data_IF_179393037476
#
_entry.id   IF_179393037476
#
_cell.length_a   1.000
_cell.length_b   1.000
_cell.length_c   1.000
_cell.angle_alpha   90.00
_cell.angle_beta   90.00
_cell.angle_gamma   90.00
#
_symmetry.space_group_name_H-M   'P 1'
#
loop_
_entity.id
_entity.type
_entity.pdbx_description
1 polymer ?
#
# COMPACT_ATOMS: atom_id res chain seq x y z
N UNK A 1 59.52 23.36 -19.52
CA UNK A 1 59.30 24.02 -21.61
C UNK A 1 60.67 24.02 -21.36
N UNK A 2 61.39 24.70 -20.53
CA UNK A 2 62.47 25.42 -21.23
C UNK A 2 63.46 24.41 -22.19
N UNK A 3 63.74 23.41 -21.23
CA UNK A 3 64.79 22.14 -21.95
C UNK A 3 64.46 21.27 -22.85
N UNK A 4 63.07 21.41 -23.39
CA UNK A 4 62.17 20.82 -24.67
C UNK A 4 62.81 22.12 -25.67
N UNK A 5 62.11 23.45 -25.46
CA UNK A 5 62.12 23.91 -26.41
C UNK A 5 63.07 25.48 -26.92
N UNK A 6 64.03 25.30 -25.90
CA UNK A 6 64.97 26.02 -26.36
C UNK A 6 65.99 25.33 -26.37
N UNK A 7 66.23 24.29 -25.19
CA UNK A 7 67.41 23.51 -24.88
C UNK A 7 67.55 22.50 -25.83
N UNK A 8 66.53 22.14 -26.28
CA UNK A 8 66.48 21.09 -27.62
C UNK A 8 66.81 20.07 -27.44
N UNK A 9 66.62 19.28 -25.84
CA UNK A 9 67.14 18.00 -25.24
C UNK A 9 65.83 17.40 -25.73
N UNK A 10 65.97 15.56 -26.15
CA UNK A 10 65.09 14.58 -26.28
C UNK A 10 64.20 14.27 -25.21
N UNK A 11 63.26 14.17 -25.49
CA UNK A 11 61.55 13.84 -24.98
C UNK A 11 62.04 12.96 -23.85
N UNK A 12 62.47 11.92 -24.08
CA UNK A 12 62.80 10.90 -23.24
C UNK A 12 64.13 11.12 -22.08
N UNK A 13 64.72 11.70 -22.53
CA UNK A 13 65.88 12.80 -21.43
C UNK A 13 65.72 13.78 -20.41
N UNK A 14 64.56 14.26 -20.83
CA UNK A 14 63.57 15.43 -19.99
C UNK A 14 62.37 14.83 -19.17
N UNK A 15 61.98 13.54 -19.67
CA UNK A 15 60.96 12.57 -18.98
C UNK A 15 62.02 11.96 -17.73
N UNK A 16 63.49 11.26 -18.04
CA UNK A 16 64.15 11.10 -16.82
C UNK A 16 64.52 12.02 -15.84
N UNK A 17 65.14 13.08 -16.69
CA UNK A 17 65.83 14.81 -15.45
C UNK A 17 64.41 14.52 -14.70
N UNK A 18 63.50 14.82 -14.36
CA UNK A 18 62.25 16.09 -14.34
C UNK A 18 61.52 14.75 -13.07
N UNK A 19 61.10 13.29 -13.65
CA UNK A 19 60.68 12.20 -12.59
C UNK A 19 59.20 12.07 -13.31
N UNK A 20 59.06 12.61 -14.97
CA UNK A 20 57.77 12.36 -15.71
C UNK A 20 58.00 11.06 -17.21
N UNK A 21 56.84 10.75 -16.91
CA UNK A 21 56.74 9.71 -18.30
C UNK A 21 56.74 10.90 -19.80
N UNK A 22 57.50 9.71 -20.46
CA UNK A 22 57.85 10.03 -21.80
C UNK A 22 56.51 10.71 -22.69
N UNK A 23 54.96 10.37 -21.83
CA UNK A 23 53.98 10.65 -22.38
C UNK A 23 53.75 12.31 -22.35
N UNK A 24 53.35 11.97 -20.80
CA UNK A 24 53.34 12.80 -19.92
C UNK A 24 54.00 14.58 -20.22
N UNK A 25 55.32 14.39 -20.75
CA UNK A 25 56.28 15.17 -21.20
C UNK A 25 55.50 15.91 -22.76
N UNK A 26 55.34 14.65 -23.57
CA UNK A 26 54.53 15.19 -24.84
C UNK A 26 53.37 15.77 -24.76
N UNK A 27 52.50 15.56 -23.79
CA UNK A 27 51.26 16.26 -23.73
C UNK A 27 51.64 17.41 -23.53
N UNK A 28 52.19 17.85 -22.22
CA UNK A 28 52.72 19.41 -21.63
C UNK A 28 53.37 20.20 -23.09
N UNK A 29 53.99 19.48 -23.89
CA UNK A 29 54.50 19.99 -24.92
C UNK A 29 53.45 20.51 -26.10
N UNK A 30 52.87 19.52 -26.20
CA UNK A 30 51.46 19.84 -27.00
C UNK A 30 50.94 20.97 -27.03
N UNK A 31 50.42 20.85 -25.21
CA UNK A 31 49.31 21.56 -24.60
C UNK A 31 50.08 23.27 -25.04
N UNK A 32 51.14 23.66 -24.16
CA UNK A 32 51.83 24.76 -24.53
C UNK A 32 52.24 24.89 -25.60
N UNK A 33 52.57 24.59 -26.95
CA UNK A 33 52.73 24.75 -28.23
C UNK A 33 51.18 25.64 -28.48
N UNK A 34 50.25 24.97 -28.48
CA UNK A 34 48.82 25.02 -28.47
C UNK A 34 48.63 26.59 -28.31
N UNK A 35 48.94 26.90 -26.82
CA UNK A 35 48.73 27.76 -26.04
C UNK A 35 49.88 29.24 -26.73
N UNK A 36 50.85 28.99 -27.15
CA UNK A 36 51.63 29.42 -28.10
C UNK A 36 50.64 30.34 -29.35
N UNK A 37 50.60 28.87 -29.91
CA UNK A 37 49.96 29.44 -31.44
C UNK A 37 48.32 30.68 -31.21
N UNK A 38 48.19 30.02 -29.72
CA UNK A 38 46.75 30.73 -30.28
C UNK A 38 46.66 31.92 -28.86
N UNK A 39 47.75 32.75 -28.82
CA UNK A 39 48.40 33.84 -27.88
C UNK A 39 47.96 33.45 -26.74
N UNK A 40 47.60 32.88 -26.00
CA UNK A 40 47.09 32.38 -24.65
C UNK A 40 48.29 31.96 -23.48
N UNK A 41 49.60 31.94 -23.54
CA UNK A 41 50.16 32.28 -22.68
C UNK A 41 50.35 33.25 -21.66
N UNK A 42 50.20 32.51 -20.47
CA UNK A 42 50.47 33.39 -18.99
C UNK A 42 51.64 32.62 -18.49
N UNK A 43 51.55 33.33 -16.82
CA UNK A 43 52.78 33.34 -15.80
C UNK A 43 52.16 31.64 -15.72
N UNK A 44 51.60 31.06 -15.66
CA UNK A 44 51.27 30.00 -14.92
C UNK A 44 51.70 28.73 -16.31
N UNK A 45 52.06 29.16 -16.98
CA UNK A 45 52.85 28.27 -18.29
C UNK A 45 54.07 28.23 -17.89
N UNK A 46 54.97 28.81 -16.95
CA UNK A 46 56.62 29.24 -16.42
C UNK A 46 56.91 29.10 -14.82
N UNK A 47 55.33 29.37 -13.94
CA UNK A 47 55.60 29.19 -12.54
C UNK A 47 54.13 28.89 -12.17
N UNK A 48 54.91 28.14 -10.89
CA UNK A 48 53.50 27.70 -9.95
C UNK A 48 53.08 28.59 -9.15
N UNK A 49 51.90 28.92 -9.67
CA UNK A 49 50.74 29.94 -8.82
C UNK A 49 50.31 28.46 -7.84
N UNK A 50 50.44 29.49 -6.78
CA UNK A 50 50.04 28.70 -5.41
C UNK A 50 48.40 29.64 -4.93
N UNK A 51 47.82 28.42 -5.61
CA UNK A 51 46.25 29.41 -5.36
C UNK A 51 45.65 29.42 -3.83
N UNK A 52 45.10 30.37 -3.41
CA UNK A 52 44.84 30.44 -1.68
C UNK A 52 43.54 29.56 -1.91
N UNK A 53 43.59 28.21 -0.68
CA UNK A 53 42.62 27.74 -0.29
C UNK A 53 41.39 27.80 -0.47
N UNK A 54 40.45 27.45 -0.35
CA UNK A 54 39.06 27.87 -0.89
C UNK A 54 38.68 28.26 0.79
N UNK A 55 37.90 29.42 0.90
CA UNK A 55 37.17 30.43 1.98
C UNK A 55 36.14 29.28 3.02
N UNK A 56 36.42 29.20 3.94
CA UNK A 56 35.21 28.80 4.88
C UNK A 56 33.99 29.69 4.47
N UNK A 57 32.95 29.14 3.21
CA UNK A 57 31.85 29.64 3.64
C UNK A 57 30.82 29.85 5.01
N UNK A 58 30.26 31.18 5.28
CA UNK A 58 29.61 30.78 6.44
C UNK A 58 28.60 30.45 6.58
N UNK A 59 28.04 30.05 5.50
CA UNK A 59 26.53 29.14 5.51
C UNK A 59 27.13 27.36 6.11
N UNK A 60 28.44 26.92 5.66
CA UNK A 60 29.05 25.55 6.15
C UNK A 60 29.21 25.99 7.36
N UNK A 61 29.56 26.81 8.41
CA UNK A 61 29.38 26.94 10.04
C UNK A 61 27.99 26.39 10.40
N UNK A 62 27.13 26.96 9.82
CA UNK A 62 25.21 26.70 10.48
C UNK A 62 25.27 25.06 10.12
N UNK A 63 25.36 25.08 8.57
CA UNK A 63 25.15 23.31 8.65
C UNK A 63 25.37 22.26 9.36
N UNK A 64 26.59 22.73 9.35
CA UNK A 64 27.85 21.92 10.54
C UNK A 64 27.35 21.85 11.77
N UNK A 65 27.22 22.40 12.35
CA UNK A 65 26.22 22.98 13.87
C UNK A 65 24.73 22.11 13.44
N UNK A 66 23.97 22.08 12.87
CA UNK A 66 22.81 20.96 12.38
C UNK A 66 23.30 19.84 12.14
N UNK A 67 24.42 19.50 11.27
CA UNK A 67 24.63 17.82 11.27
C UNK A 67 25.00 17.21 12.67
N UNK A 68 25.82 18.31 13.14
CA UNK A 68 26.35 17.32 14.71
C UNK A 68 24.94 18.03 15.81
N UNK A 69 23.97 18.64 15.81
CA UNK A 69 22.88 18.48 16.33
C UNK A 69 21.90 17.31 15.61
N UNK A 70 21.75 17.43 15.05
CA UNK A 70 20.89 15.47 14.38
C UNK A 70 21.68 14.68 14.67
N UNK A 71 23.33 14.53 14.30
CA UNK A 71 23.72 13.39 14.50
C UNK A 71 23.65 12.84 16.53
N UNK A 72 23.48 14.02 17.26
CA UNK A 72 23.78 14.18 18.73
C UNK A 72 22.03 13.84 19.29
N UNK A 73 21.34 13.66 18.09
CA UNK A 73 20.15 12.67 18.14
C UNK A 73 20.06 11.77 17.66
N UNK A 74 21.18 10.64 17.29
CA UNK A 74 20.80 9.28 16.87
C UNK A 74 20.12 9.16 15.84
N UNK A 75 20.43 10.61 14.57
CA UNK A 75 19.77 10.25 13.31
C UNK A 75 21.17 9.63 12.56
N UNK A 76 20.89 8.56 11.36
CA UNK A 76 21.84 8.22 10.66
C UNK A 76 21.73 9.56 9.41
N UNK A 77 22.93 8.79 8.43
CA UNK A 77 23.49 10.29 7.85
C UNK A 77 22.78 10.24 6.57
N UNK A 78 21.49 9.28 6.53
CA UNK A 78 20.69 9.28 5.63
C UNK A 78 19.44 10.36 6.12
N UNK A 79 19.11 9.83 7.02
CA UNK A 79 18.41 10.85 7.81
C UNK A 79 18.16 12.33 7.70
N UNK A 80 19.71 12.59 8.61
CA UNK A 80 20.34 14.10 8.52
C UNK A 80 20.21 15.02 6.56
N UNK A 81 20.63 14.22 6.18
CA UNK A 81 20.17 14.74 4.37
C UNK A 81 18.85 14.54 4.01
N UNK A 82 18.12 14.13 4.50
CA UNK A 82 16.39 13.90 4.37
C UNK A 82 16.00 15.38 4.77
N UNK A 83 16.34 15.59 6.28
CA UNK A 83 15.89 16.85 7.07
C UNK A 83 16.47 18.08 6.57
N UNK A 84 17.63 17.99 6.40
CA UNK A 84 18.46 19.14 5.37
C UNK A 84 17.94 19.29 4.31
N UNK A 85 17.38 18.71 3.86
CA UNK A 85 17.13 19.07 2.17
C UNK A 85 15.38 19.37 2.36
N UNK A 86 14.84 18.79 3.52
CA UNK A 86 13.16 19.36 3.75
C UNK A 86 13.14 20.73 3.77
N UNK A 87 14.40 20.85 4.46
CA UNK A 87 14.07 22.46 4.61
C UNK A 87 14.98 23.40 4.24
N UNK A 88 15.32 22.74 2.56
CA UNK A 88 15.77 23.88 1.39
C UNK A 88 17.34 23.33 1.43
N UNK A 89 18.66 22.31 2.17
CA UNK A 89 20.06 22.56 2.08
C UNK A 89 19.87 21.33 1.06
N UNK A 90 20.76 21.54 0.19
CA UNK A 90 21.65 20.87 -0.56
C UNK A 90 23.27 20.65 0.39
N UNK A 91 23.16 19.14 0.76
CA UNK A 91 24.39 18.43 1.53
C UNK A 91 24.70 17.30 0.79
N UNK A 92 26.10 16.64 0.78
CA UNK A 92 26.22 15.41 -0.14
C UNK A 92 26.60 14.66 1.26
N UNK A 93 26.26 13.17 1.01
CA UNK A 93 26.53 11.76 2.20
C UNK A 93 28.06 12.46 2.55
N UNK A 94 28.68 12.54 1.66
CA UNK A 94 30.42 12.62 2.30
C UNK A 94 30.87 14.18 2.56
N UNK A 95 30.33 14.96 2.84
CA UNK A 95 29.95 16.01 3.53
C UNK A 95 29.61 16.08 5.02
N UNK A 96 28.53 15.31 5.04
CA UNK A 96 27.68 14.93 6.47
C UNK A 96 28.69 14.02 6.73
N UNK A 97 29.40 12.77 6.15
CA UNK A 97 30.32 11.62 6.95
C UNK A 97 31.08 12.87 7.54
N UNK A 98 31.77 13.01 6.76
CA UNK A 98 33.38 14.06 7.20
C UNK A 98 33.29 14.96 7.96
N UNK A 99 32.18 15.42 8.28
CA UNK A 99 31.37 16.67 9.65
C UNK A 99 31.53 15.68 10.23
N UNK A 100 31.15 14.62 10.36
CA UNK A 100 30.55 13.94 11.60
C UNK A 100 32.27 12.59 11.98
N UNK A 101 32.92 12.75 11.10
CA UNK A 101 34.08 11.77 11.37
C UNK A 101 35.02 12.92 11.71
N UNK A 102 34.80 14.53 11.91
CA UNK A 102 35.82 15.06 12.19
C UNK A 102 35.47 16.06 13.97
N UNK A 103 34.61 15.78 13.97
CA UNK A 103 33.75 15.37 15.50
C UNK A 103 33.71 14.63 16.37
N UNK A 104 34.33 13.41 15.87
CA UNK A 104 34.43 11.71 16.29
C UNK A 104 33.52 11.25 16.56
N UNK A 105 32.31 11.40 15.81
CA UNK A 105 31.12 10.85 16.10
C UNK A 105 31.68 9.10 15.11
N UNK A 106 31.43 8.20 15.94
CA UNK A 106 31.16 6.43 15.45
C UNK A 106 30.29 6.40 14.90
N UNK A 107 30.59 5.31 13.69
CA UNK A 107 29.76 5.09 12.76
C UNK A 107 28.42 4.44 13.99
N UNK A 108 26.83 4.58 13.28
CA UNK A 108 26.09 3.83 13.75
C UNK A 108 25.68 2.47 13.42
N UNK A 109 25.77 1.65 14.28
CA UNK A 109 25.44 -0.16 14.40
C UNK A 109 24.37 -0.04 13.57
N UNK A 110 24.43 -1.41 12.87
CA UNK A 110 23.20 -2.18 11.78
C UNK A 110 21.94 -2.24 12.56
N UNK A 111 21.57 -1.24 12.52
CA UNK A 111 20.32 -1.18 13.45
C UNK A 111 19.21 -2.50 12.98
N UNK A 112 18.48 -2.76 13.91
CA UNK A 112 17.51 -4.05 13.43
C UNK A 112 15.78 -3.06 13.19
N UNK A 113 14.89 -3.60 12.96
CA UNK A 113 13.42 -2.92 12.90
C UNK A 113 13.04 -2.40 14.59
N UNK A 114 13.25 -3.05 15.55
CA UNK A 114 13.20 -3.21 16.79
C UNK A 114 13.81 -2.11 17.50
N UNK A 115 15.00 -1.57 17.08
CA UNK A 115 16.21 -0.68 17.34
C UNK A 115 15.80 0.41 16.73
N UNK A 116 15.01 0.66 15.40
CA UNK A 116 14.02 1.82 14.93
C UNK A 116 12.91 2.31 15.69
N UNK A 117 12.28 1.37 16.01
CA UNK A 117 11.20 1.80 16.98
C UNK A 117 11.78 2.32 18.31
N UNK A 118 12.72 1.94 19.38
CA UNK A 118 13.22 2.08 20.37
C UNK A 118 13.09 3.68 20.28
N UNK A 119 13.94 4.18 19.72
CA UNK A 119 14.88 5.47 20.08
C UNK A 119 13.91 6.90 19.06
N UNK A 120 12.82 7.21 19.92
CA UNK A 120 12.45 8.38 20.03
C UNK A 120 13.27 9.85 20.18
N UNK A 121 13.76 10.05 19.17
CA UNK A 121 15.10 11.32 19.44
C UNK A 121 13.58 12.59 19.50
N UNK A 122 14.19 13.82 19.97
CA UNK A 122 13.78 14.91 20.09
C UNK A 122 13.41 15.07 18.57
N UNK A 123 12.37 15.44 18.13
CA UNK A 123 11.45 15.69 16.85
C UNK A 123 12.22 17.20 15.81
N UNK A 124 12.76 17.02 14.97
CA UNK A 124 13.06 17.93 13.97
C UNK A 124 12.18 18.53 13.21
N UNK A 125 11.49 19.64 13.67
CA UNK A 125 10.54 20.21 12.97
C UNK A 125 10.48 20.36 11.32
N UNK A 126 9.29 18.97 11.20
CA UNK A 126 9.21 19.06 9.50
C UNK A 126 8.81 20.11 8.80
N UNK A 127 9.45 20.31 7.67
CA UNK A 127 8.86 21.66 6.98
C UNK A 127 7.29 21.78 7.06
N UNK A 128 6.82 22.32 6.63
CA UNK A 128 5.50 22.70 6.59
C UNK A 128 4.48 21.77 5.40
N UNK A 129 4.08 20.73 5.36
CA UNK A 129 3.45 20.74 4.00
C UNK A 129 2.94 21.77 3.18
N UNK A 130 2.88 21.72 1.93
CA UNK A 130 1.89 22.38 1.21
C UNK A 130 2.16 21.95 -0.12
N UNK A 131 1.59 21.97 -0.92
CA UNK A 131 1.24 22.03 -2.71
C UNK A 131 3.00 22.13 -3.42
N UNK A 132 3.34 21.30 -3.95
CA UNK A 132 4.79 21.58 -5.00
C UNK A 132 3.87 23.30 -6.25
N UNK A 133 4.67 23.43 -6.34
CA UNK A 133 4.51 24.73 -7.15
C UNK A 133 5.37 24.27 -8.23
N UNK A 134 4.43 23.77 -9.56
CA UNK A 134 4.97 23.01 -11.05
C UNK A 134 5.50 24.46 -11.69
N UNK A 135 5.62 25.26 -11.46
CA UNK A 135 6.58 26.56 -11.99
C UNK A 135 7.48 26.88 -11.29
N UNK A 136 7.82 26.47 -9.90
CA UNK A 136 9.15 26.43 -9.28
C UNK A 136 10.00 25.13 -9.02
N UNK A 137 9.12 23.88 -8.95
CA UNK A 137 10.19 22.81 -8.33
C UNK A 137 9.97 22.12 -9.59
N UNK A 138 10.24 21.99 -10.69
CA UNK A 138 9.86 21.81 -12.29
C UNK A 138 11.87 21.28 -12.42
N UNK A 139 12.17 20.35 -12.28
CA UNK A 139 13.54 20.40 -12.66
C UNK A 139 14.32 19.35 -11.80
N UNK A 140 13.81 20.68 -10.14
CA UNK A 140 14.25 20.12 -8.91
C UNK A 140 14.99 19.00 -8.81
N UNK A 141 15.74 18.51 -7.58
CA UNK A 141 16.35 17.14 -7.46
C UNK A 141 15.50 16.97 -6.37
N UNK A 142 14.93 16.14 -5.90
CA UNK A 142 14.05 15.56 -5.14
C UNK A 142 14.93 14.30 -4.10
N UNK A 143 15.84 14.58 -3.54
CA UNK A 143 16.06 13.28 -2.63
C UNK A 143 14.95 12.76 -1.57
N UNK A 144 15.35 10.86 -1.87
CA UNK A 144 14.58 10.45 -1.17
C UNK A 144 14.82 8.73 -0.87
N UNK A 145 14.16 8.53 0.82
CA UNK A 145 15.50 7.27 0.69
C UNK A 145 14.48 6.29 0.54
N UNK A 146 12.82 6.12 0.90
CA UNK A 146 11.81 5.45 1.17
C UNK A 146 10.54 5.82 0.16
N UNK A 147 10.49 6.63 -0.27
CA UNK A 147 9.38 7.24 -0.60
C UNK A 147 9.84 7.16 -2.83
N UNK A 148 10.83 6.64 -2.89
CA UNK A 148 10.95 6.68 -4.05
C UNK A 148 10.03 5.37 -4.60
N UNK A 149 10.28 4.14 -4.19
CA UNK A 149 9.19 2.59 -4.11
C UNK A 149 7.94 2.49 -4.14
N UNK A 150 7.71 4.13 -3.91
CA UNK A 150 5.91 3.93 -3.93
C UNK A 150 5.53 4.82 -5.49
N UNK A 151 6.57 5.88 -5.82
CA UNK A 151 6.55 6.46 -7.15
C UNK A 151 5.61 5.62 -8.47
N UNK A 152 6.21 4.50 -8.49
CA UNK A 152 5.35 3.69 -9.63
C UNK A 152 4.14 3.09 -9.45
N UNK A 153 3.49 3.53 -8.51
CA UNK A 153 2.12 3.20 -8.64
C UNK A 153 1.07 4.53 -9.50
N UNK A 154 2.10 5.67 -9.40
CA UNK A 154 0.93 7.27 -9.37
C UNK A 154 0.41 6.83 -11.02
N UNK A 155 1.16 6.36 -12.12
CA UNK A 155 0.63 5.73 -13.02
C UNK A 155 -0.66 5.08 -12.98
N UNK A 156 -0.60 4.00 -11.96
CA UNK A 156 -1.90 3.29 -12.21
C UNK A 156 -3.08 3.98 -11.41
N UNK A 157 -2.80 5.15 -10.20
CA UNK A 157 -3.44 6.00 -9.56
C UNK A 157 -4.13 6.66 -11.01
N UNK A 158 -3.64 7.45 -11.55
CA UNK A 158 -3.81 8.50 -12.50
C UNK A 158 -4.86 7.44 -13.62
N UNK A 159 -4.36 5.83 -14.02
CA UNK A 159 -4.98 5.25 -15.23
C UNK A 159 -6.74 4.79 -14.43
N UNK A 160 -6.15 4.33 -13.05
CA UNK A 160 -7.50 4.55 -12.55
C UNK A 160 -8.59 5.60 -11.97
N UNK A 161 -8.05 7.09 -12.23
CA UNK A 161 -8.84 8.16 -11.75
C UNK A 161 -8.78 8.84 -10.48
N UNK A 162 -8.04 7.64 -9.61
CA UNK A 162 -8.51 7.95 -8.13
C UNK A 162 -8.25 9.17 -7.43
N UNK A 163 -7.78 10.15 -7.80
CA UNK A 163 -8.20 11.98 -7.70
C UNK A 163 -9.46 12.13 -7.91
N UNK A 164 -10.07 11.35 -8.36
CA UNK A 164 -12.19 11.47 -9.21
C UNK A 164 -12.61 11.26 -8.04
N UNK A 165 -12.52 9.98 -7.56
CA UNK A 165 -12.95 9.17 -6.46
C UNK A 165 -12.97 9.72 -5.65
N UNK A 166 -11.79 10.48 -4.89
CA UNK A 166 -11.48 11.35 -3.63
C UNK A 166 -12.34 12.63 -4.10
N UNK A 167 -12.34 13.04 -4.98
CA UNK A 167 -13.10 14.39 -4.99
C UNK A 167 -14.58 14.23 -5.32
N UNK A 168 -15.18 13.12 -5.65
CA UNK A 168 -16.61 12.70 -5.73
C UNK A 168 -16.90 12.73 -4.65
N UNK A 169 -15.75 11.82 -3.41
CA UNK A 169 -16.51 11.63 -1.94
C UNK A 169 -16.97 12.99 -1.40
N UNK A 170 -16.36 13.62 -1.78
CA UNK A 170 -16.45 15.38 -0.50
C UNK A 170 -15.51 15.29 0.41
N UNK A 171 -14.36 14.06 0.94
CA UNK A 171 -13.29 14.79 1.72
C UNK A 171 -13.21 15.76 2.67
N UNK A 172 -12.83 16.25 3.72
CA UNK A 172 -12.40 17.57 4.04
C UNK A 172 -11.52 17.94 3.25
N UNK A 173 -10.90 19.35 3.06
CA UNK A 173 -9.93 19.68 3.09
C UNK A 173 -9.06 20.98 4.27
N UNK A 174 -8.27 21.29 3.99
CA UNK A 174 -7.89 22.71 4.31
C UNK A 174 -7.78 23.74 3.19
N UNK A 175 -7.29 25.00 3.95
CA UNK A 175 -6.67 26.16 3.27
C UNK A 175 -5.55 25.96 2.49
N UNK A 176 -5.17 24.85 2.92
CA UNK A 176 -3.43 24.48 2.63
C UNK A 176 -3.36 23.00 1.70
N UNK A 177 -4.62 22.28 2.02
CA UNK A 177 -4.36 20.69 1.19
C UNK A 177 -5.66 20.64 1.12
N UNK A 178 -5.77 19.76 -0.12
CA UNK A 178 -6.74 19.48 -1.09
C UNK A 178 -7.52 18.44 -0.39
N UNK A 179 -8.61 17.56 -0.49
CA UNK A 179 -8.70 16.14 -0.23
C UNK A 179 -8.09 15.43 -0.76
N UNK A 180 -7.66 15.66 -2.00
CA UNK A 180 -6.95 14.27 -2.78
C UNK A 180 -5.52 14.29 -2.16
N UNK A 181 -4.93 15.37 -1.42
CA UNK A 181 -3.52 15.90 -1.36
C UNK A 181 -3.62 14.78 -0.30
N UNK A 182 -4.82 14.72 0.77
CA UNK A 182 -4.57 14.11 2.01
C UNK A 182 -5.08 12.74 1.89
N UNK A 183 -6.01 12.46 1.59
CA UNK A 183 -5.97 10.81 0.88
C UNK A 183 -4.83 10.36 0.53
N UNK A 184 -3.85 10.72 -0.82
CA UNK A 184 -3.35 10.32 -0.86
C UNK A 184 -2.03 10.09 0.10
N UNK A 185 -1.66 10.77 1.13
CA UNK A 185 -1.01 10.84 1.99
C UNK A 185 -1.07 9.58 3.04
N UNK A 186 -2.35 9.31 2.94
CA UNK A 186 -2.73 7.54 4.05
C UNK A 186 -2.39 6.68 2.62
N UNK A 187 -2.65 6.89 1.54
CA UNK A 187 -2.24 5.75 0.31
C UNK A 187 -0.49 5.56 0.48
N UNK A 188 -0.07 6.75 0.41
CA UNK A 188 1.55 6.49 0.52
C UNK A 188 1.79 6.00 1.42
N UNK A 189 1.95 6.50 2.74
CA UNK A 189 2.08 5.76 4.25
C UNK A 189 1.75 4.34 3.63
N UNK A 190 0.48 3.88 3.43
CA UNK A 190 -0.23 2.45 3.30
C UNK A 190 0.88 1.69 2.33
N UNK A 191 1.40 2.14 1.41
CA UNK A 191 2.19 1.65 0.20
C UNK A 191 3.55 1.68 0.83
N UNK A 192 3.76 2.43 1.46
CA UNK A 192 5.46 2.09 2.28
C UNK A 192 5.17 1.27 4.03
N UNK A 193 4.71 0.68 4.27
CA UNK A 193 4.75 -0.01 4.92
C UNK A 193 4.84 0.46 6.44
N UNK A 194 4.16 1.68 6.50
CA UNK A 194 4.70 2.73 7.42
C UNK A 194 3.02 2.69 8.18
N UNK A 195 3.06 2.27 9.75
CA UNK A 195 2.31 2.27 10.67
C UNK A 195 1.43 3.68 10.93
N UNK A 196 0.87 3.79 10.95
CA UNK A 196 -0.16 5.09 11.44
C UNK A 196 0.24 5.32 12.87
N UNK A 197 0.24 4.12 13.64
CA UNK A 197 0.34 4.60 15.36
C UNK A 197 1.89 5.19 15.84
N UNK A 198 2.76 5.18 14.48
CA UNK A 198 3.94 5.94 15.28
C UNK A 198 3.90 7.10 15.59
N UNK A 199 4.76 7.69 17.13
CA UNK A 199 4.57 9.06 17.45
C UNK A 199 5.64 9.34 16.18
N UNK A 200 6.51 9.16 15.51
CA UNK A 200 7.37 9.59 14.57
C UNK A 200 6.93 10.08 13.48
N UNK A 201 7.42 11.28 13.04
CA UNK A 201 7.11 12.17 11.75
C UNK A 201 8.58 11.54 10.60
N UNK A 202 9.26 10.86 11.26
CA UNK A 202 10.58 10.78 10.41
C UNK A 202 9.92 10.86 8.72
N UNK A 203 8.76 9.90 8.31
CA UNK A 203 8.11 9.65 7.25
C UNK A 203 7.76 11.09 6.16
N UNK A 204 7.76 12.30 7.31
CA UNK A 204 7.50 13.60 6.65
C UNK A 204 8.68 14.46 6.57
N UNK A 205 9.90 14.12 6.76
CA UNK A 205 11.23 14.50 5.52
C UNK A 205 11.22 14.02 4.49
N UNK A 206 10.70 12.74 4.16
CA UNK A 206 11.22 12.58 3.10
C UNK A 206 9.85 12.77 1.67
N UNK A 207 10.67 13.71 0.68
CA UNK A 207 10.57 14.43 -0.43
C UNK A 207 9.79 13.73 -1.21
N UNK A 208 10.23 12.09 -1.43
CA UNK A 208 9.46 11.15 -2.02
C UNK A 208 8.04 10.85 -1.90
N UNK A 209 7.87 10.92 -0.87
CA UNK A 209 6.55 10.58 -0.53
C UNK A 209 5.60 11.95 -0.35
N UNK A 210 6.08 12.94 -0.38
CA UNK A 210 5.61 14.42 -0.54
C UNK A 210 5.15 14.09 -1.80
N UNK A 211 5.82 13.62 -2.95
CA UNK A 211 5.86 13.95 -4.23
C UNK A 211 4.93 12.72 -5.13
N UNK A 212 4.84 12.41 -3.89
CA UNK A 212 3.35 10.83 -4.72
C UNK A 212 2.11 11.88 -4.03
N UNK A 213 2.29 12.62 -3.38
CA UNK A 213 0.93 12.80 -2.73
C UNK A 213 0.67 14.74 -3.36
N UNK A 214 1.23 15.14 -4.26
CA UNK A 214 1.55 16.35 -4.96
C UNK A 214 2.06 17.39 -3.68
N UNK A 215 2.71 17.01 -2.65
CA UNK A 215 3.49 17.88 -1.89
C UNK A 215 4.93 18.19 -1.60
N UNK A 216 5.63 19.07 -1.12
CA UNK A 216 6.73 18.72 -0.61
C UNK A 216 7.44 17.99 0.56
N UNK A 217 6.39 17.57 1.34
CA UNK A 217 6.85 16.39 2.30
C UNK A 217 4.79 16.14 2.92
N UNK A 218 4.93 15.31 3.50
CA UNK A 218 4.01 14.34 3.68
C UNK A 218 3.37 15.58 4.83
N UNK A 219 1.77 15.73 5.06
CA UNK A 219 1.55 16.52 6.67
C UNK A 219 1.56 15.62 7.87
N UNK A 220 1.84 15.93 9.23
CA UNK A 220 2.30 15.86 10.25
C UNK A 220 1.57 14.98 10.95
N UNK A 221 1.70 13.58 11.55
CA UNK A 221 1.11 13.23 12.14
C UNK A 221 -0.32 13.83 13.09
N UNK A 222 -0.10 14.66 13.69
CA UNK A 222 -1.47 15.34 13.95
C UNK A 222 -2.39 15.76 13.25
N UNK A 223 -1.97 16.20 12.30
CA UNK A 223 -2.61 16.40 10.84
C UNK A 223 -3.24 15.58 10.43
N UNK A 224 -3.33 14.40 10.13
CA UNK A 224 -3.46 13.22 9.57
C UNK A 224 -4.47 12.57 10.43
N UNK A 225 -4.28 12.66 11.83
CA UNK A 225 -4.77 12.39 12.84
C UNK A 225 -6.45 13.09 13.16
N UNK A 226 -5.92 14.52 13.69
CA UNK A 226 -7.64 14.98 13.34
C UNK A 226 -8.65 14.82 11.83
N UNK A 227 -7.71 14.46 10.58
CA UNK A 227 -8.33 14.16 9.54
C UNK A 227 -9.44 13.42 9.48
N UNK A 228 -9.02 12.20 10.33
CA UNK A 228 -10.30 10.90 10.17
C UNK A 228 -11.17 10.98 10.97
N UNK A 229 -10.94 12.11 12.36
CA UNK A 229 -12.46 12.47 13.00
C UNK A 229 -13.19 13.28 12.44
N UNK A 230 -12.57 13.92 10.99
CA UNK A 230 -13.36 15.02 10.35
C UNK A 230 -14.43 14.11 8.99
N UNK A 231 -14.35 12.58 8.82
CA UNK A 231 -14.94 11.69 7.74
C UNK A 231 -16.06 11.23 8.07
N UNK A 232 -17.24 10.83 7.20
CA UNK A 232 -18.17 10.41 7.76
C UNK A 232 -18.60 9.49 6.85
N UNK A 233 -19.52 8.76 7.10
CA UNK A 233 -20.07 7.36 6.16
C UNK A 233 -20.83 7.82 5.27
N UNK A 234 -21.36 9.23 4.79
CA UNK A 234 -21.57 9.35 3.52
C UNK A 234 -20.67 9.56 2.61
N UNK A 235 -19.42 10.40 2.97
CA UNK A 235 -17.85 10.62 2.61
C UNK A 235 -18.19 9.42 1.65
N UNK A 236 -17.87 8.49 2.80
CA UNK A 236 -17.23 7.07 2.45
C UNK A 236 -17.95 5.92 1.02
N UNK A 237 -19.35 6.21 1.11
CA UNK A 237 -20.62 5.80 0.50
C UNK A 237 -20.12 6.20 -0.83
N UNK A 238 -20.17 7.99 -0.72
CA UNK A 238 -19.39 8.36 -2.45
C UNK A 238 -18.19 7.76 -3.00
N UNK A 239 -17.10 7.95 -2.02
CA UNK A 239 -15.94 7.24 -2.77
C UNK A 239 -16.21 6.00 -3.23
N UNK A 240 -16.50 5.14 -2.83
CA UNK A 240 -16.98 3.83 -3.04
C UNK A 240 -17.73 3.61 -4.16
N UNK A 241 -19.01 4.24 -4.16
CA UNK A 241 -20.04 4.73 -6.11
C UNK A 241 -19.26 4.96 -6.86
N UNK A 242 -18.10 6.20 -6.60
CA UNK A 242 -17.31 6.63 -7.93
C UNK A 242 -16.12 5.05 -7.73
N UNK A 243 -15.24 4.37 -6.87
CA UNK A 243 -14.79 3.55 -7.18
C UNK A 243 -15.01 2.59 -7.94
N UNK A 244 -16.23 2.22 -7.35
CA UNK A 244 -17.40 1.13 -8.70
C UNK A 244 -17.64 1.33 -9.42
N UNK A 245 -18.06 2.68 -9.76
CA UNK A 245 -18.36 2.63 -11.63
C UNK A 245 -16.96 2.60 -11.93
N UNK A 246 -16.25 3.24 -11.49
CA UNK A 246 -15.03 3.42 -12.49
C UNK A 246 -14.45 1.87 -12.76
N UNK A 247 -14.43 1.04 -12.01
CA UNK A 247 -13.48 0.04 -11.74
C UNK A 247 -14.74 -1.26 -13.07
N UNK A 248 -15.98 -0.62 -13.01
CA UNK A 248 -17.02 -1.91 -13.75
C UNK A 248 -16.46 -1.20 -15.08
N UNK A 249 -16.63 0.30 -15.21
CA UNK A 249 -16.00 0.91 -16.78
C UNK A 249 -14.71 0.12 -17.17
N UNK A 250 -13.72 0.12 -16.37
CA UNK A 250 -12.84 -0.48 -16.76
C UNK A 250 -13.09 -2.23 -16.72
N UNK A 251 -14.29 -2.62 -16.51
CA UNK A 251 -14.04 -4.19 -16.39
C UNK A 251 -13.34 -5.28 -15.57
N UNK A 252 -12.89 -4.37 -14.38
CA UNK A 252 -12.04 -4.49 -13.51
C UNK A 252 -13.24 -6.36 -12.58
N UNK A 253 -14.04 -5.56 -12.40
CA UNK A 253 -15.06 -6.47 -11.47
C UNK A 253 -16.32 -6.56 -12.27
N UNK A 254 -16.65 -8.25 -11.69
CA UNK A 254 -17.63 -9.13 -12.85
C UNK A 254 -19.31 -8.71 -11.97
N UNK A 255 -19.44 -9.52 -11.80
CA UNK A 255 -21.31 -9.47 -11.37
C UNK A 255 -21.42 -10.71 -9.95
N UNK A 256 -20.26 -11.50 -9.98
CA UNK A 256 -20.04 -12.62 -8.69
C UNK A 256 -19.69 -11.72 -7.90
N UNK A 257 -19.92 -11.75 -6.06
CA UNK A 257 -19.21 -11.27 -5.20
C UNK A 257 -19.24 -12.01 -4.08
N UNK A 258 -17.92 -12.04 -3.66
CA UNK A 258 -17.84 -13.36 -2.64
C UNK A 258 -18.06 -12.33 -1.21
N UNK A 259 -18.15 -12.50 0.19
CA UNK A 259 -19.15 -11.37 1.12
C UNK A 259 -18.02 -12.10 2.27
N UNK A 260 -17.73 -11.21 2.84
CA UNK A 260 -17.22 -11.90 4.75
C UNK A 260 -17.19 -10.74 5.23
N UNK A 261 -17.36 -10.94 6.78
CA UNK A 261 -17.22 -10.15 7.98
C UNK A 261 -16.20 -10.45 8.54
N UNK A 262 -15.28 -9.16 8.85
CA UNK A 262 -14.12 -9.10 9.74
C UNK A 262 -14.42 -8.54 10.89
N UNK A 263 -13.73 -8.88 12.25
CA UNK A 263 -13.25 -8.12 13.61
C UNK A 263 -12.43 -7.23 13.26
N UNK A 264 -12.23 -5.84 13.28
CA UNK A 264 -11.17 -5.05 13.38
C UNK A 264 -10.80 -4.62 14.95
N UNK A 265 -9.99 -5.62 15.73
CA UNK A 265 -9.88 -5.36 16.97
C UNK A 265 -9.21 -3.88 17.62
N UNK A 266 -10.55 -3.82 18.96
CA UNK A 266 -9.87 -2.27 19.39
C UNK A 266 -9.40 -2.57 21.32
N UNK A 267 -8.43 -2.06 21.51
CA UNK A 267 -7.82 -2.87 22.59
C UNK A 267 -7.92 -1.28 23.45
N UNK A 268 -8.54 -0.36 23.75
CA UNK A 268 -8.98 1.10 24.49
C UNK A 268 -9.67 0.61 25.28
N UNK A 269 -9.69 0.67 26.63
CA UNK A 269 -10.60 0.17 27.79
C UNK A 269 -11.85 0.86 27.61
N UNK A 270 -11.68 2.24 27.53
CA UNK A 270 -12.94 2.96 27.47
C UNK A 270 -13.85 3.15 26.01
N UNK A 271 -14.41 1.63 25.54
CA UNK A 271 -14.87 1.53 24.38
C UNK A 271 -16.45 0.90 24.00
N UNK A 272 -16.87 1.69 23.84
CA UNK A 272 -18.39 1.55 23.64
C UNK A 272 -18.74 0.17 22.09
N UNK A 273 -18.19 -0.33 21.79
CA UNK A 273 -17.54 -1.12 20.77
C UNK A 273 -18.54 -2.61 21.01
N UNK A 274 -19.03 -3.10 20.04
CA UNK A 274 -19.73 -4.80 20.27
C UNK A 274 -18.51 -5.79 20.49
N UNK A 275 -18.96 -6.83 21.24
CA UNK A 275 -17.79 -8.29 21.26
C UNK A 275 -17.96 -8.93 20.03
N UNK A 276 -17.30 -8.81 18.88
CA UNK A 276 -17.15 -9.89 17.69
C UNK A 276 -16.13 -10.77 17.68
N UNK A 277 -16.63 -11.94 16.97
CA UNK A 277 -15.82 -13.20 16.71
C UNK A 277 -14.77 -12.74 15.94
N UNK A 278 -13.09 -12.80 16.18
CA UNK A 278 -11.92 -12.82 15.33
C UNK A 278 -11.21 -14.01 15.33
N UNK A 279 -11.71 -14.69 13.93
CA UNK A 279 -10.85 -15.84 13.96
C UNK A 279 -9.41 -15.79 13.96
N UNK A 280 -8.80 -14.27 13.62
CA UNK A 280 -7.23 -14.26 14.02
C UNK A 280 -7.05 -14.92 15.00
N UNK A 281 -7.80 -14.85 16.30
CA UNK A 281 -7.44 -14.50 17.89
C UNK A 281 -8.09 -15.73 18.73
N UNK A 282 -9.27 -16.53 18.04
CA UNK A 282 -10.06 -17.35 18.55
C UNK A 282 -10.95 -17.36 19.55
N UNK A 283 -11.46 -16.25 19.66
CA UNK A 283 -11.84 -15.57 20.53
C UNK A 283 -13.30 -14.32 20.23
N UNK A 284 -14.03 -13.73 21.31
CA UNK A 284 -14.96 -12.81 21.05
C UNK A 284 -13.94 -11.69 21.99
N UNK A 285 -13.77 -10.69 21.10
CA UNK A 285 -13.00 -9.01 22.08
C UNK A 285 -13.31 -8.21 20.94
N UNK A 286 -13.79 -7.23 21.83
CA UNK A 286 -14.16 -5.26 21.62
C UNK A 286 -13.47 -5.21 20.25
N UNK A 287 -14.38 -5.09 19.25
CA UNK A 287 -13.73 -4.97 17.80
C UNK A 287 -14.80 -4.29 16.86
N UNK A 288 -14.67 -3.13 15.68
CA UNK A 288 -15.56 -2.55 15.12
C UNK A 288 -15.83 -3.98 13.47
N UNK A 289 -16.93 -4.48 13.04
CA UNK A 289 -17.11 -5.63 13.07
C UNK A 289 -17.24 -4.56 11.23
N UNK A 290 -16.68 -5.37 10.37
CA UNK A 290 -17.09 -4.92 8.88
C UNK A 290 -17.13 -6.03 8.15
N UNK A 291 -18.03 -5.88 7.21
CA UNK A 291 -18.56 -6.93 5.57
C UNK A 291 -17.21 -5.75 4.77
N UNK A 292 -16.51 -6.66 4.37
CA UNK A 292 -15.91 -6.70 2.50
C UNK A 292 -16.31 -7.76 1.82
N UNK A 293 -16.32 -7.18 0.93
CA UNK A 293 -16.92 -7.67 -0.90
C UNK A 293 -15.96 -7.37 -1.57
N UNK A 294 -15.56 -8.61 -2.22
CA UNK A 294 -14.86 -8.80 -3.29
C UNK A 294 -15.22 -9.85 -4.66
N UNK A 295 -14.47 -9.34 -5.78
CA UNK A 295 -15.03 -10.05 -6.71
C UNK A 295 -13.94 -10.84 -7.15
N UNK A 296 -14.68 -12.27 -7.26
CA UNK A 296 -13.95 -13.53 -6.69
C UNK A 296 -13.00 -13.84 -7.70
N UNK A 297 -12.76 -13.05 -9.19
CA UNK A 297 -11.68 -13.54 -10.26
C UNK A 297 -10.90 -12.39 -10.37
N UNK A 298 -11.04 -11.48 -10.16
CA UNK A 298 -9.64 -10.30 -10.03
C UNK A 298 -9.32 -9.57 -8.65
N UNK A 299 -9.66 -10.63 -7.49
CA UNK A 299 -9.47 -10.66 -6.47
C UNK A 299 -10.06 -8.81 -5.76
N UNK A 300 -10.50 -8.23 -6.30
CA UNK A 300 -10.67 -6.77 -5.78
C UNK A 300 -11.77 -6.53 -4.54
N UNK A 301 -11.51 -5.60 -3.96
CA UNK A 301 -12.40 -5.15 -3.32
C UNK A 301 -13.49 -4.21 -3.45
N UNK A 302 -14.74 -4.46 -3.74
CA UNK A 302 -15.51 -3.61 -4.92
C UNK A 302 -16.91 -2.92 -3.78
N UNK A 303 -16.60 -3.48 -2.27
CA UNK A 303 -17.65 -2.66 -1.19
C UNK A 303 -17.33 -2.62 0.02
N UNK A 304 -17.19 -1.71 1.01
CA UNK A 304 -17.14 -1.98 2.48
C UNK A 304 -18.11 -1.23 3.36
N UNK A 305 -18.11 -1.84 4.82
CA UNK A 305 -19.06 -1.23 5.72
C UNK A 305 -18.45 -1.58 7.00
N UNK A 306 -17.72 -0.51 8.30
CA UNK A 306 -17.47 -0.64 8.71
C UNK A 306 -18.63 0.04 10.26
N UNK A 307 -19.56 0.25 9.99
CA UNK A 307 -20.67 0.64 10.92
C UNK A 307 -21.66 -0.41 10.77
N UNK A 308 -21.25 -1.72 11.39
CA UNK A 308 -22.22 -2.73 11.13
C UNK A 308 -22.23 -2.74 12.96
N UNK A 309 -23.97 -3.19 13.14
CA UNK A 309 -24.39 -3.42 14.80
C UNK A 309 -24.70 -4.80 14.46
N UNK A 310 -24.26 -5.76 15.83
CA UNK A 310 -25.19 -6.72 15.78
C UNK A 310 -26.74 -7.10 15.35
N UNK A 311 -27.42 -6.00 15.79
CA UNK A 311 -28.89 -5.97 15.01
C UNK A 311 -29.24 -5.59 14.19
N UNK A 312 -27.65 -5.29 12.98
CA UNK A 312 -27.99 -5.09 11.65
C UNK A 312 -27.46 -5.66 11.00
N UNK A 313 -26.42 -7.21 11.78
CA UNK A 313 -25.41 -7.80 10.55
C UNK A 313 -26.62 -8.69 9.52
N UNK A 314 -27.05 -8.95 9.97
CA UNK A 314 -28.08 -9.63 8.80
C UNK A 314 -28.19 -8.85 7.81
N UNK A 315 -28.81 -7.87 7.59
CA UNK A 315 -29.45 -7.06 6.37
C UNK A 315 -28.46 -6.12 5.49
N UNK A 316 -27.19 -6.77 6.32
CA UNK A 316 -25.97 -6.11 5.70
C UNK A 316 -25.87 -6.78 3.65
N UNK A 317 -26.33 -7.79 3.75
CA UNK A 317 -26.39 -8.49 1.89
C UNK A 317 -27.26 -7.56 1.49
N UNK A 318 -28.75 -7.01 2.18
CA UNK A 318 -29.76 -6.32 1.10
C UNK A 318 -28.88 -4.87 0.98
N UNK A 319 -28.42 -3.96 2.05
CA UNK A 319 -27.78 -2.92 1.89
C UNK A 319 -26.71 -2.89 0.92
N UNK A 320 -25.73 -4.15 1.00
CA UNK A 320 -24.73 -3.89 -0.22
C UNK A 320 -25.55 -4.20 -1.85
N UNK A 321 -27.07 -5.01 -2.26
CA UNK A 321 -27.57 -5.32 -2.85
C UNK A 321 -27.98 -3.62 -3.67
N UNK A 322 -28.48 -2.76 -2.71
CA UNK A 322 -29.41 -1.17 -2.70
C UNK A 322 -27.69 -0.60 -3.23
N UNK A 323 -26.58 -0.81 -2.98
CA UNK A 323 -25.52 -0.19 -3.11
C UNK A 323 -25.06 -0.57 -4.47
N UNK A 324 -25.45 -1.64 -4.81
CA UNK A 324 -24.84 -2.33 -6.19
C UNK A 324 -25.95 -1.81 -7.06
N UNK A 325 -27.27 -1.37 -6.79
CA UNK A 325 -28.04 -1.32 -7.94
C UNK A 325 -28.12 0.03 -8.42
N UNK A 326 -27.83 1.13 -7.66
CA UNK A 326 -27.36 2.29 -7.46
C UNK A 326 -26.49 2.82 -9.08
N UNK A 327 -25.61 1.57 -9.18
CA UNK A 327 -24.73 1.59 -10.76
C UNK A 327 -25.53 0.76 -11.73
N UNK A 328 -26.64 0.41 -11.65
CA UNK A 328 -27.57 0.42 -12.97
C UNK A 328 -27.82 -1.04 -13.22
N UNK A 329 -27.19 -1.82 -12.68
CA UNK A 329 -27.34 -3.56 -12.86
C UNK A 329 -27.30 -4.27 -11.38
N UNK A 330 -27.87 -5.48 -11.60
CA UNK A 330 -28.16 -6.18 -10.11
C UNK A 330 -26.26 -7.30 -9.97
N UNK A 331 -26.29 -7.27 -8.82
CA UNK A 331 -24.98 -8.42 -8.67
C UNK A 331 -25.50 -9.93 -9.49
N UNK A 332 -24.71 -10.87 -9.98
CA UNK A 332 -25.60 -11.72 -10.81
C UNK A 332 -24.86 -12.97 -9.59
N UNK A 333 -24.17 -13.52 -8.61
CA UNK A 333 -24.60 -13.88 -7.41
C UNK A 333 -24.04 -13.28 -6.58
N UNK A 334 -24.69 -13.59 -5.33
CA UNK A 334 -23.24 -13.18 -3.41
C UNK A 334 -23.48 -14.80 -3.15
N UNK A 335 -22.08 -14.63 -3.11
CA UNK A 335 -21.70 -15.73 -1.72
C UNK A 335 -20.79 -15.48 -0.94
N UNK A 336 -21.09 -16.14 0.49
CA UNK A 336 -21.09 -15.97 1.68
C UNK A 336 -21.49 -17.05 2.57
N UNK A 337 -20.51 -16.91 4.19
CA UNK A 337 -21.21 -17.96 4.99
C UNK A 337 -22.53 -18.18 5.32
N UNK A 338 -22.95 -19.10 6.08
CA UNK A 338 -23.81 -19.98 6.36
C UNK A 338 -24.95 -18.91 7.66
N UNK A 339 -23.90 -18.52 8.65
CA UNK A 339 -24.05 -17.08 9.48
C UNK A 339 -24.18 -15.29 8.49
N UNK A 340 -23.85 -15.33 7.29
CA UNK A 340 -23.64 -13.97 6.75
C UNK A 340 -25.18 -13.66 7.02
N UNK A 341 -26.07 -13.89 7.28
CA UNK A 341 -27.60 -13.35 6.74
C UNK A 341 -28.30 -14.76 7.55
N UNK A 342 -30.15 -14.09 7.05
CA UNK A 342 -31.27 -14.97 7.90
C UNK A 342 -32.01 -15.69 6.31
N UNK A 343 -32.72 -16.38 6.36
CA UNK A 343 -33.42 -17.47 5.38
C UNK A 343 -34.31 -16.55 4.81
N UNK A 344 -34.88 -16.07 5.58
CA UNK A 344 -35.87 -14.77 5.15
C UNK A 344 -35.22 -13.92 4.42
N UNK A 345 -34.04 -13.52 4.09
CA UNK A 345 -33.22 -12.50 3.65
C UNK A 345 -33.29 -13.29 2.19
N UNK A 346 -32.59 -14.67 1.96
CA UNK A 346 -32.72 -15.51 1.33
C UNK A 346 -33.81 -15.36 0.21
N UNK A 347 -35.00 -15.53 1.00
CA UNK A 347 -36.25 -15.91 0.27
C UNK A 347 -36.08 -14.49 -0.75
N UNK A 348 -35.51 -12.98 -0.02
CA UNK A 348 -35.79 -11.69 -0.65
C UNK A 348 -34.88 -11.68 -1.48
N UNK A 349 -33.83 -12.26 -1.44
CA UNK A 349 -32.49 -12.14 -2.68
C UNK A 349 -33.36 -12.60 -4.21
N UNK A 350 -34.08 -14.32 -3.79
CA UNK A 350 -34.41 -14.78 -4.86
C UNK A 350 -36.05 -13.95 -5.40
N UNK A 351 -36.53 -13.17 -4.84
CA UNK A 351 -37.52 -12.75 -5.26
C UNK A 351 -36.78 -11.50 -5.74
N UNK A 352 -36.08 -10.92 -5.93
CA UNK A 352 -35.70 -10.16 -6.65
C UNK A 352 -34.61 -10.27 -7.48
N UNK A 353 -34.48 -11.66 -7.95
CA UNK A 353 -33.72 -12.63 -8.70
C UNK A 353 -32.39 -12.57 -8.82
N UNK A 354 -31.24 -12.05 -7.70
CA UNK A 354 -30.23 -12.04 -7.16
C UNK A 354 -29.64 -13.55 -6.76
N UNK A 355 -28.97 -14.41 -7.52
CA UNK A 355 -28.55 -15.47 -7.37
C UNK A 355 -27.47 -15.27 -5.88
N UNK A 356 -27.67 -16.42 -5.21
CA UNK A 356 -26.83 -16.90 -3.87
C UNK A 356 -26.29 -18.29 -3.73
N UNK A 357 -24.78 -18.19 -3.31
CA UNK A 357 -24.65 -19.51 -3.07
C UNK A 357 -23.70 -19.52 -1.10
N UNK A 358 -24.35 -20.03 -0.38
CA UNK A 358 -24.10 -20.45 1.15
C UNK A 358 -23.97 -22.13 1.43
N UNK A 359 -23.46 -21.96 2.45
CA UNK A 359 -23.68 -23.19 3.39
C UNK A 359 -24.80 -22.94 4.72
N UNK A 360 -25.62 -24.44 4.24
CA UNK A 360 -26.65 -24.83 5.13
C UNK A 360 -25.32 -25.30 6.56
N UNK A 361 -26.10 -24.83 7.73
CA UNK A 361 -25.01 -25.35 9.17
C UNK A 361 -25.84 -26.77 9.08
N UNK A 362 -24.60 -27.48 9.72
CA UNK A 362 -25.09 -28.84 9.90
C UNK A 362 -25.74 -28.87 11.25
N UNK A 363 -26.98 -30.35 10.84
CA UNK A 363 -27.61 -30.38 12.31
C UNK A 363 -27.50 -31.65 12.29
N UNK A 364 -27.61 -32.48 13.83
CA UNK A 364 -27.73 -34.30 13.73
C UNK A 364 -28.59 -34.72 13.00
N UNK A 365 -30.23 -33.82 13.03
CA UNK A 365 -31.09 -34.55 12.39
C UNK A 365 -30.64 -34.20 10.77
N UNK A 366 -30.26 -33.68 10.26
CA UNK A 366 -30.14 -33.40 8.71
C UNK A 366 -28.64 -34.50 8.34
N UNK A 367 -27.62 -34.86 9.20
CA UNK A 367 -26.94 -35.96 8.90
C UNK A 367 -27.22 -37.23 8.73
N UNK A 368 -28.09 -37.44 9.94
CA UNK A 368 -28.75 -38.70 10.06
C UNK A 368 -29.74 -38.97 9.22
N UNK A 369 -30.42 -38.02 8.44
CA UNK A 369 -31.35 -37.55 7.18
C UNK A 369 -30.26 -38.59 5.60
N UNK A 370 -28.98 -37.73 5.84
CA UNK A 370 -28.48 -37.89 4.79
C UNK A 370 -27.47 -39.24 4.86
N UNK A 371 -27.20 -39.70 5.90
CA UNK A 371 -27.07 -40.89 5.82
C UNK A 371 -27.96 -42.34 5.69
N UNK A 372 -29.20 -41.76 5.47
CA UNK A 372 -29.85 -42.80 5.26
C UNK A 372 -30.09 -42.65 3.45
N UNK A 373 -29.83 -41.82 2.35
CA UNK A 373 -29.96 -41.90 1.23
C UNK A 373 -28.69 -43.37 0.77
N UNK A 374 -29.56 -43.62 0.25
CA UNK A 374 -28.89 -45.23 -0.80
C UNK A 374 -27.64 -44.32 -1.54
N UNK A 375 -26.34 -44.93 -1.92
CA UNK A 375 -25.41 -44.42 -2.23
C UNK A 375 -25.39 -44.31 -3.87
N UNK A 376 -26.54 -45.06 -4.56
CA UNK A 376 -26.68 -45.17 -5.75
C UNK A 376 -27.33 -43.21 -6.13
N UNK A 377 -27.89 -42.86 -5.49
CA UNK A 377 -28.72 -41.32 -5.05
C UNK A 377 -27.47 -40.52 -5.54
N UNK A 378 -26.47 -40.61 -5.10
CA UNK A 378 -24.85 -39.98 -5.10
C UNK A 378 -24.33 -39.93 -6.44
N UNK A 379 -23.87 -38.75 -6.96
CA UNK A 379 -23.38 -38.70 -8.34
C UNK A 379 -21.88 -38.63 -8.07
N UNK A 380 -21.14 -38.40 -8.72
CA UNK A 380 -19.44 -38.09 -8.63
C UNK A 380 -19.21 -37.23 -9.68
N UNK A 381 -18.61 -36.21 -9.05
CA UNK A 381 -18.56 -34.85 -9.79
C UNK A 381 -17.07 -34.44 -9.61
N UNK A 382 -16.09 -34.63 -10.60
CA UNK A 382 -15.39 -33.78 -10.75
C UNK A 382 -15.24 -31.84 -10.85
N UNK A 383 -14.64 -31.59 -9.61
CA UNK A 383 -14.16 -30.01 -9.46
C UNK A 383 -12.69 -29.93 -9.71
N UNK A 384 -12.27 -29.22 -10.58
CA UNK A 384 -11.29 -28.49 -11.06
C UNK A 384 -11.06 -27.32 -10.18
N UNK A 385 -9.66 -26.84 -9.84
CA UNK A 385 -9.62 -25.75 -8.94
C UNK A 385 -7.56 -26.44 -8.74
N UNK A 386 -6.61 -25.29 -9.22
CA UNK A 386 -5.62 -25.09 -8.99
C UNK A 386 -5.04 -25.63 -7.53
N UNK A 387 -5.50 -25.29 -6.45
CA UNK A 387 -5.20 -25.91 -5.09
C UNK A 387 -5.75 -27.01 -4.51
N UNK A 388 -7.12 -27.54 -5.34
CA UNK A 388 -7.69 -28.79 -4.73
C UNK A 388 -7.04 -30.01 -4.76
N UNK A 389 -6.61 -30.68 -3.40
CA UNK A 389 -6.55 -31.92 -2.92
C UNK A 389 -7.04 -32.95 -3.28
N UNK A 390 -8.85 -33.23 -3.63
CA UNK A 390 -9.70 -33.40 -3.88
C UNK A 390 -10.48 -33.49 -5.08
N UNK A 391 -10.63 -33.67 -6.40
CA UNK A 391 -10.94 -33.11 -7.24
C UNK A 391 -12.03 -33.87 -8.04
N UNK A 392 -12.81 -35.28 -7.31
CA UNK A 392 -13.41 -36.36 -7.28
C UNK A 392 -14.45 -36.28 -5.90
N UNK A 393 -15.54 -36.20 -6.25
CA UNK A 393 -16.24 -35.18 -4.81
C UNK A 393 -17.43 -36.31 -5.18
N UNK A 394 -18.05 -37.08 -4.26
CA UNK A 394 -19.42 -37.27 -4.29
C UNK A 394 -20.55 -36.53 -3.99
N UNK A 395 -21.65 -35.96 -4.41
CA UNK A 395 -22.33 -35.24 -4.65
C UNK A 395 -23.83 -35.59 -4.32
N UNK A 396 -24.74 -35.19 -3.50
CA UNK A 396 -26.53 -35.47 -3.52
C UNK A 396 -27.15 -34.01 -3.47
N UNK A 397 -28.08 -34.08 -4.93
CA UNK A 397 -28.58 -32.83 -4.89
C UNK A 397 -30.16 -32.69 -4.41
N UNK A 398 -30.64 -32.15 -3.51
CA UNK A 398 -32.55 -31.93 -3.33
C UNK A 398 -32.86 -30.66 -3.26
N UNK A 399 -34.22 -30.72 -3.71
CA UNK A 399 -34.52 -28.91 -3.45
C UNK A 399 -35.47 -29.28 -1.87
N UNK A 400 -35.39 -28.06 -1.27
CA UNK A 400 -35.42 -27.97 -0.13
C UNK A 400 -36.40 -26.65 0.15
N UNK A 401 -37.31 -27.09 0.98
CA UNK A 401 -37.89 -25.84 2.18
C UNK A 401 -37.31 -25.26 3.46
N UNK A 402 -36.79 -24.03 3.51
CA UNK A 402 -36.11 -23.55 4.39
C UNK A 402 -37.42 -23.05 5.60
N UNK A 403 -36.82 -23.45 7.12
CA UNK A 403 -37.82 -22.22 8.21
C UNK A 403 -37.79 -20.84 8.35
N UNK A 404 -39.29 -20.22 8.11
CA UNK A 404 -39.58 -19.36 7.55
C UNK A 404 -39.61 -18.80 5.96
N UNK A 405 -39.55 -20.05 5.56
CA UNK A 405 -39.59 -19.41 3.91
C UNK A 405 -40.92 -19.90 3.10
N UNK A 406 -41.48 -19.28 2.28
CA UNK A 406 -42.19 -20.23 1.67
C UNK A 406 -41.32 -20.56 -0.43
N UNK A 407 -40.39 -21.07 -0.31
CA UNK A 407 -39.44 -20.99 -1.13
C UNK A 407 -38.81 -22.43 -1.31
N UNK A 408 -38.56 -23.08 -2.52
CA UNK A 408 -37.63 -24.12 -2.27
C UNK A 408 -36.40 -23.40 -2.86
N UNK A 409 -34.99 -24.22 -2.51
CA UNK A 409 -33.93 -24.05 -2.68
C UNK A 409 -33.21 -25.29 -3.13
N UNK A 410 -32.65 -25.18 -3.90
CA UNK A 410 -31.08 -26.36 -3.91
C UNK A 410 -30.46 -26.30 -2.87
N UNK A 411 -30.56 -27.75 -2.33
CA UNK A 411 -29.35 -28.10 -1.72
C UNK A 411 -27.84 -28.47 -2.80
N UNK A 412 -26.95 -29.02 -2.35
CA UNK A 412 -26.06 -29.98 -2.94
C UNK A 412 -25.30 -30.18 -1.68
N UNK A 413 -25.36 -31.39 -0.95
CA UNK A 413 -24.51 -32.19 -0.33
C UNK A 413 -23.75 -32.97 -0.46
N UNK A 414 -22.04 -32.50 -0.03
CA UNK A 414 -20.96 -32.92 -0.70
C UNK A 414 -20.06 -33.57 0.66
N UNK A 415 -19.81 -34.86 -0.53
CA UNK A 415 -18.90 -35.79 0.72
C UNK A 415 -17.67 -36.12 -0.03
N UNK A 416 -16.40 -36.58 0.51
CA UNK A 416 -15.14 -37.03 -0.16
C UNK A 416 -14.12 -35.75 -0.54
N UNK A 417 -14.60 -34.56 0.27
CA UNK A 417 -13.86 -32.91 0.34
C UNK A 417 -12.54 -33.21 1.09
N UNK A 418 -12.31 -34.39 1.57
CA UNK A 418 -10.74 -34.66 2.90
C UNK A 418 -11.88 -33.95 4.42
N UNK A 419 -13.03 -33.15 4.39
CA UNK A 419 -13.52 -33.34 6.04
C UNK A 419 -13.83 -34.56 6.67
N UNK A 420 -14.29 -34.31 7.45
CA UNK A 420 -14.60 -35.23 8.39
C UNK A 420 -16.35 -35.65 8.33
N UNK A 421 -17.19 -34.83 7.67
CA UNK A 421 -18.56 -34.59 8.03
C UNK A 421 -19.34 -33.73 6.23
N UNK A 422 -20.03 -34.20 5.82
CA UNK A 422 -19.99 -33.60 4.96
C UNK A 422 -20.44 -31.80 4.86
N UNK A 423 -20.85 -31.24 3.93
CA UNK A 423 -20.80 -29.80 3.59
C UNK A 423 -22.39 -29.93 2.63
N UNK A 424 -22.94 -28.79 2.95
CA UNK A 424 -24.06 -28.72 2.30
C UNK A 424 -24.30 -26.97 1.87
N UNK A 425 -24.10 -27.14 0.52
CA UNK A 425 -24.66 -25.84 0.08
C UNK A 425 -25.46 -25.83 -0.62
N UNK A 426 -26.22 -24.47 -0.13
CA UNK A 426 -27.65 -23.83 -0.43
C UNK A 426 -27.49 -22.51 -1.68
N UNK A 427 -28.12 -23.02 -2.63
CA UNK A 427 -28.60 -21.92 -3.47
C UNK A 427 -29.81 -21.69 -4.28
N UNK A 428 -30.20 -20.82 -4.93
CA UNK A 428 -31.15 -20.95 -5.75
C UNK A 428 -30.96 -21.01 -7.04
N UNK A 429 -29.75 -20.92 -7.67
CA UNK A 429 -28.93 -21.11 -8.68
C UNK A 429 -29.50 -22.68 -9.34
N UNK A 430 -30.33 -23.07 -9.75
CA UNK A 430 -30.70 -23.97 -11.14
C UNK A 430 -30.15 -24.00 -12.54
N UNK A 431 -29.36 -23.16 -12.76
CA UNK A 431 -28.85 -23.27 -14.52
C UNK A 431 -27.27 -24.00 -14.00
N UNK A 432 -26.31 -23.07 -12.95
CA UNK A 432 -25.10 -24.14 -13.17
C UNK A 432 -24.97 -25.39 -12.28
N UNK A 433 -24.08 -26.06 -12.89
CA UNK A 433 -23.83 -27.58 -12.74
C UNK A 433 -23.54 -27.51 -10.83
N UNK A 434 -23.64 -28.61 -10.31
CA UNK A 434 -22.94 -28.42 -9.08
C UNK A 434 -21.77 -28.31 -8.84
N UNK A 435 -20.88 -29.35 -9.59
CA UNK A 435 -19.69 -28.18 -9.79
C UNK A 435 -18.98 -27.11 -10.01
N UNK A 436 -19.75 -26.44 -10.85
CA UNK A 436 -19.47 -25.09 -11.12
C UNK A 436 -19.77 -24.35 -9.91
N UNK A 437 -21.15 -24.83 -8.67
CA UNK A 437 -21.24 -24.17 -7.83
C UNK A 437 -20.38 -24.41 -6.64
N UNK A 438 -19.90 -25.00 -6.39
CA UNK A 438 -18.81 -26.13 -5.58
C UNK A 438 -17.27 -25.61 -5.74
N UNK A 439 -17.12 -25.11 -7.27
CA UNK A 439 -15.88 -24.44 -7.51
C UNK A 439 -15.88 -22.80 -7.34
N UNK A 440 -17.17 -22.45 -7.35
CA UNK A 440 -17.42 -20.99 -7.43
C UNK A 440 -17.26 -20.80 -5.59
N UNK A 441 -17.95 -21.75 -5.20
CA UNK A 441 -18.10 -21.33 -3.56
C UNK A 441 -16.46 -21.56 -2.86
N UNK A 442 -15.74 -22.48 -3.20
CA UNK A 442 -14.03 -22.44 -2.82
C UNK A 442 -13.57 -21.22 -2.96
N UNK A 443 -13.68 -20.37 -4.15
CA UNK A 443 -13.37 -18.98 -4.28
C UNK A 443 -13.20 -17.77 -3.05
N UNK A 444 -14.95 -18.28 -2.30
CA UNK A 444 -14.82 -17.77 -1.20
C UNK A 444 -13.37 -17.27 -0.16
N UNK A 445 -12.40 -18.43 -0.19
CA UNK A 445 -11.36 -17.79 0.49
C UNK A 445 -10.47 -17.36 0.59
N UNK A 446 -10.72 -16.62 -1.26
CA UNK A 446 -9.62 -15.69 -1.81
C UNK A 446 -9.84 -14.28 -0.47
N UNK A 447 -11.74 -13.86 -0.66
CA UNK A 447 -11.97 -13.20 0.33
C UNK A 447 -11.13 -12.75 1.91
N UNK A 448 -11.13 -14.20 2.55
CA UNK A 448 -10.59 -14.19 4.07
C UNK A 448 -9.21 -14.13 3.56
N UNK A 449 -7.96 -14.86 2.45
CA UNK A 449 -6.70 -14.18 2.52
C UNK A 449 -6.31 -12.96 1.83
N UNK A 450 -7.38 -12.10 1.52
CA UNK A 450 -7.30 -10.74 1.19
C UNK A 450 -7.53 -9.72 2.17
N UNK A 451 -8.79 -10.19 3.29
CA UNK A 451 -8.62 -9.42 4.47
C UNK A 451 -7.20 -9.71 5.45
N UNK A 452 -6.46 -10.91 5.53
CA UNK A 452 -5.88 -10.84 6.11
C UNK A 452 -4.66 -10.26 6.08
N UNK A 453 -4.28 -10.17 4.49
CA UNK A 453 -2.85 -9.55 4.18
C UNK A 453 -3.54 -7.53 3.86
N UNK A 454 -4.55 -7.27 4.12
CA UNK A 454 -5.08 -5.58 3.80
C UNK A 454 -5.10 -4.86 5.41
N UNK A 455 -5.37 -6.00 6.77
CA UNK A 455 -5.78 -5.21 7.59
C UNK A 455 -4.16 -5.32 8.28
N UNK A 456 -3.44 -5.89 7.93
CA UNK A 456 -2.13 -5.39 9.67
C UNK A 456 -1.56 -4.41 8.79
N UNK A 457 -2.40 -3.16 8.55
CA UNK A 457 -1.37 -2.08 8.19
C UNK A 457 -2.14 -1.05 9.05
N UNK A 458 -3.17 -0.91 9.94
CA UNK A 458 -4.03 -0.20 10.39
C UNK A 458 -3.27 0.07 12.13
#
# INVERSE_FOLDING_TARGET
>A
MRALCVEKIKVKDVAKRFGYSPFSINAMKRDFVNAIKNNQIDSRHFFVTKNPGRNPDADKAQLKVKIIQLRKQNYSILDIKSALQAEGNSVSHDYIDRVLTAEGFARLPKRTQIERKLQFSKIIKAPRSHSIDWNIDRGQIFHSERGIGILPFLPLLARLCVDQWIEFAEYPGTSELSSVQNVLSFIALKLAGHNRYSQDDLWAMDRGFGLFSGLNVLPKDGTLSSYSYRTDRHMNRRFLKAMFQQLKKLRLIGGQVNMDFTAIPHWGDASVLENNWSGKYGKRLKSVLSVLCQDPDTGIFCYSNAEIRHRNEAECVLEFVDFWKDGGRKPSCLIFDSKFTTYENLEKLDKDKIKFITLRRRSKKLLAELHKIPDEEWSSVKVEGPSRKHMRLKIHESEILLDKTTRYFRQIAVSGNGHEKEAFILTNDRKRTAAQIIRQYGKRWNVEKGISEQIEFF
#
